data_IF_747244527942
#
_entry.id   IF_747244527942
#
_cell.length_a   1.000
_cell.length_b   1.000
_cell.length_c   1.000
_cell.angle_alpha   90.00
_cell.angle_beta   90.00
_cell.angle_gamma   90.00
#
_symmetry.space_group_name_H-M   'P 1'
#
loop_
_entity.id
_entity.type
_entity.pdbx_description
1 polymer ?
#
# COMPACT_ATOMS: atom_id res chain seq x y z
N UNK A 1 27.10 -5.00 -7.80
CA UNK A 1 25.66 -4.49 -7.81
C UNK A 1 24.82 -4.90 -8.46
N UNK A 2 23.30 -4.82 -8.32
CA UNK A 2 22.60 -5.63 -9.37
C UNK A 2 22.66 -4.34 -10.85
N UNK A 3 22.75 -2.97 -10.76
CA UNK A 3 22.88 -2.05 -11.99
C UNK A 3 23.98 -2.87 -12.63
N UNK A 4 25.12 -3.53 -12.50
CA UNK A 4 25.87 -3.96 -12.90
C UNK A 4 25.68 -5.60 -13.76
N UNK A 5 24.28 -5.63 -13.45
CA UNK A 5 23.82 -6.95 -14.22
C UNK A 5 22.79 -6.28 -15.37
N UNK A 6 22.20 -5.06 -15.43
CA UNK A 6 21.20 -4.34 -15.89
C UNK A 6 20.15 -4.49 -14.99
N UNK A 7 19.98 -5.02 -14.05
CA UNK A 7 18.52 -4.95 -12.85
C UNK A 7 18.62 -3.76 -12.32
N UNK A 8 17.30 -3.14 -12.38
CA UNK A 8 17.27 -1.82 -11.74
C UNK A 8 16.28 -1.89 -10.06
N UNK A 9 17.26 -1.11 -9.54
CA UNK A 9 16.55 -1.15 -7.89
C UNK A 9 15.66 -0.26 -8.03
N UNK A 10 14.43 -0.83 -6.89
CA UNK A 10 13.57 -0.49 -7.01
C UNK A 10 13.08 0.01 -5.52
N UNK A 11 13.95 -0.03 -4.47
CA UNK A 11 13.84 0.34 -3.50
C UNK A 11 15.10 -0.44 -2.52
N UNK A 12 15.31 0.91 -1.58
CA UNK A 12 16.16 0.66 -0.48
C UNK A 12 15.77 1.00 1.29
N UNK A 13 16.27 -0.19 1.98
CA UNK A 13 15.44 0.01 3.39
C UNK A 13 17.16 -1.12 4.20
N UNK A 14 17.81 0.91 5.47
CA UNK A 14 18.50 0.24 6.10
C UNK A 14 17.73 -0.35 6.96
N UNK A 15 17.86 -1.52 8.19
CA UNK A 15 17.45 -1.97 8.87
C UNK A 15 18.52 -2.94 10.02
N UNK A 16 18.77 -2.12 11.03
CA UNK A 16 19.81 -2.70 11.64
C UNK A 16 21.41 -3.21 11.29
N UNK A 17 21.93 -2.08 10.82
CA UNK A 17 22.86 -2.51 10.17
C UNK A 17 22.87 -3.39 8.78
N UNK A 18 21.65 -3.99 8.06
CA UNK A 18 21.74 -4.48 7.00
C UNK A 18 20.75 -3.98 6.13
N UNK A 19 21.05 -4.01 4.58
CA UNK A 19 20.78 -3.08 3.77
C UNK A 19 19.20 -3.95 2.53
N UNK A 20 18.53 -3.52 2.64
CA UNK A 20 17.23 -4.44 1.87
C UNK A 20 17.01 -3.90 0.85
N UNK A 21 17.52 -4.63 -0.19
CA UNK A 21 17.20 -3.52 -1.69
C UNK A 21 16.04 -4.88 -2.30
N UNK A 22 15.36 -4.20 -3.22
CA UNK A 22 14.35 -4.83 -4.03
C UNK A 22 15.11 -4.07 -5.47
N UNK A 23 15.16 -5.38 -6.06
CA UNK A 23 15.45 -5.07 -7.75
C UNK A 23 14.76 -5.89 -8.65
N UNK A 24 14.73 -5.48 -10.38
CA UNK A 24 13.78 -6.35 -11.05
C UNK A 24 14.95 -6.20 -12.42
N UNK A 25 14.12 -7.29 -13.01
CA UNK A 25 14.63 -7.76 -14.17
C UNK A 25 14.51 -6.45 -15.12
N UNK A 26 13.36 -6.43 -15.09
CA UNK A 26 12.66 -5.51 -16.80
C UNK A 26 11.67 -4.68 -15.65
N UNK A 27 11.01 -4.33 -16.90
CA UNK A 27 9.65 -3.51 -17.05
C UNK A 27 8.73 -3.53 -18.28
N UNK A 28 7.35 -4.38 -17.97
CA UNK A 28 6.48 -4.67 -19.00
C UNK A 28 5.19 -2.93 -19.00
N UNK A 29 4.65 -2.24 -20.15
CA UNK A 29 4.27 -1.41 -20.13
C UNK A 29 2.55 -1.82 -19.91
N UNK A 30 2.16 -1.16 -19.62
CA UNK A 30 0.17 -0.90 -19.28
C UNK A 30 -0.52 -0.05 -19.85
N UNK A 31 -1.49 0.22 -19.35
CA UNK A 31 -2.29 1.40 -20.17
C UNK A 31 -1.66 2.46 -18.77
N UNK A 32 -2.48 3.84 -19.42
CA UNK A 32 -2.29 5.12 -18.19
C UNK A 32 -0.96 5.38 -18.44
N UNK A 33 0.19 4.87 -18.70
CA UNK A 33 1.38 5.07 -18.18
C UNK A 33 2.02 4.21 -17.24
N UNK A 34 1.00 3.34 -16.63
CA UNK A 34 1.43 2.30 -15.72
C UNK A 34 2.50 1.02 -16.39
N UNK A 35 3.11 0.82 -15.10
CA UNK A 35 4.56 -0.47 -15.58
C UNK A 35 4.27 -1.34 -14.62
N UNK A 36 4.19 -2.55 -15.10
CA UNK A 36 4.52 -3.85 -14.11
C UNK A 36 6.04 -4.01 -13.97
N UNK A 37 6.46 -4.68 -13.40
CA UNK A 37 8.02 -4.89 -12.97
C UNK A 37 8.03 -6.51 -13.26
N UNK A 38 9.28 -6.94 -13.60
CA UNK A 38 9.41 -8.33 -14.10
C UNK A 38 10.70 -8.71 -13.50
N UNK A 39 10.76 -10.18 -12.97
CA UNK A 39 11.89 -10.48 -12.59
C UNK A 39 12.26 -9.85 -11.29
N UNK A 40 11.09 -9.57 -10.27
CA UNK A 40 11.59 -9.04 -9.27
C UNK A 40 11.91 -9.78 -8.10
N UNK A 41 12.95 -9.40 -7.10
CA UNK A 41 13.64 -9.91 -6.21
C UNK A 41 14.25 -9.36 -5.15
N UNK A 42 14.47 -9.06 -3.58
CA UNK A 42 14.73 -8.78 -2.94
C UNK A 42 15.77 -9.09 -1.89
N UNK A 43 17.51 -8.48 -2.44
CA UNK A 43 18.28 -9.21 -1.29
C UNK A 43 18.63 -8.34 -0.12
N UNK A 44 19.12 -9.47 0.77
CA UNK A 44 20.01 -8.94 1.60
C UNK A 44 21.43 -8.45 1.88
N UNK A 45 21.54 -7.36 2.16
CA UNK A 45 23.32 -7.31 2.19
C UNK A 45 24.02 -6.99 3.53
N UNK A 46 25.04 -7.36 3.61
CA UNK A 46 26.19 -6.78 4.50
C UNK A 46 27.12 -6.48 3.59
N UNK A 47 27.28 -4.85 3.86
CA UNK A 47 28.04 -4.18 2.97
C UNK A 47 27.97 -4.73 1.45
N UNK A 48 28.93 -5.13 1.05
CA UNK A 48 29.12 -5.82 -0.45
C UNK A 48 28.46 -7.49 -0.57
N UNK A 49 28.10 -7.66 0.65
CA UNK A 49 27.82 -9.39 0.36
C UNK A 49 26.66 -9.78 1.00
N UNK A 50 25.98 -10.41 -0.18
CA UNK A 50 24.21 -11.22 -0.26
C UNK A 50 24.21 -12.24 0.79
N UNK A 51 23.41 -11.85 1.85
CA UNK A 51 23.34 -12.86 2.85
C UNK A 51 21.64 -13.66 2.55
N UNK A 52 20.85 -13.31 1.78
CA UNK A 52 19.80 -13.62 1.86
C UNK A 52 19.28 -13.27 0.58
N UNK A 53 18.53 -14.03 -0.33
CA UNK A 53 17.41 -13.68 -1.30
C UNK A 53 16.17 -14.06 -1.15
N UNK A 54 14.91 -13.15 -1.52
CA UNK A 54 13.74 -13.57 -1.24
C UNK A 54 13.36 -12.90 -2.71
N UNK A 55 12.49 -14.20 -3.53
CA UNK A 55 12.21 -14.38 -4.99
C UNK A 55 10.71 -14.82 -4.77
N UNK A 56 10.25 -14.79 -5.88
CA UNK A 56 8.72 -15.24 -6.60
C UNK A 56 9.09 -16.41 -6.54
N UNK A 57 7.70 -17.28 -6.74
CA UNK A 57 7.37 -18.28 -6.94
C UNK A 57 7.60 -19.02 -8.49
N UNK A 58 8.20 -19.55 -9.05
CA UNK A 58 8.01 -19.54 -10.80
C UNK A 58 6.44 -19.45 -11.43
N UNK A 59 6.05 -20.12 -10.70
CA UNK A 59 4.70 -20.14 -11.07
C UNK A 59 3.68 -18.91 -10.37
N UNK A 60 4.02 -18.20 -9.08
CA UNK A 60 3.56 -17.29 -8.57
C UNK A 60 2.59 -16.07 -9.72
N UNK A 61 1.54 -15.89 -9.59
CA UNK A 61 1.11 -14.22 -10.54
C UNK A 61 1.78 -13.03 -9.85
N UNK A 62 1.96 -13.45 -8.33
CA UNK A 62 2.95 -12.11 -7.55
C UNK A 62 3.84 -12.01 -7.90
N UNK A 63 4.10 -10.80 -8.29
CA UNK A 63 5.87 -10.64 -8.57
C UNK A 63 6.09 -9.09 -7.34
N UNK A 64 7.30 -9.53 -7.18
CA UNK A 64 7.91 -8.97 -6.29
C UNK A 64 8.33 -7.36 -6.98
N UNK A 65 7.90 -6.20 -6.55
CA UNK A 65 8.21 -5.07 -7.08
C UNK A 65 9.24 -3.75 -6.42
N UNK A 66 8.66 -3.66 -4.97
CA UNK A 66 9.71 -3.11 -4.12
C UNK A 66 9.60 -2.99 -2.55
N UNK A 67 10.43 -3.03 -1.97
CA UNK A 67 10.14 -2.90 -0.16
C UNK A 67 10.48 -1.18 0.29
N UNK A 68 9.58 -1.52 1.37
CA UNK A 68 9.40 -0.30 2.14
C UNK A 68 9.41 -0.49 3.59
N UNK A 69 10.39 0.37 4.58
CA UNK A 69 10.12 0.22 6.12
C UNK A 69 8.82 0.31 6.14
N UNK A 70 8.82 -0.81 7.49
CA UNK A 70 7.10 -1.31 8.09
C UNK A 70 7.40 -0.71 9.54
N UNK A 71 6.72 -0.34 10.23
CA UNK A 71 6.61 0.10 11.38
C UNK A 71 8.47 0.72 11.84
N UNK A 72 8.91 0.23 12.69
CA UNK A 72 10.17 0.45 13.24
C UNK A 72 11.64 -0.81 12.86
N UNK A 73 10.73 -1.93 12.29
CA UNK A 73 11.34 -3.11 12.79
C UNK A 73 11.15 -4.38 11.84
N UNK A 74 10.38 -4.21 10.67
CA UNK A 74 10.22 -4.92 9.62
C UNK A 74 10.15 -4.26 8.22
N UNK A 75 10.24 -4.79 7.00
CA UNK A 75 10.26 -4.66 6.11
C UNK A 75 8.94 -5.27 4.90
N UNK A 76 7.89 -4.24 4.53
CA UNK A 76 7.02 -4.79 3.56
C UNK A 76 7.19 -4.82 2.24
N UNK A 77 7.36 -5.89 1.43
CA UNK A 77 7.40 -6.46 0.47
C UNK A 77 6.17 -5.79 0.05
N UNK A 78 6.26 -5.18 -1.64
CA UNK A 78 5.60 -4.71 -2.25
C UNK A 78 5.45 -5.53 -4.01
N UNK A 79 4.16 -5.62 -4.72
CA UNK A 79 3.76 -6.08 -5.98
C UNK A 79 4.38 -5.46 -6.92
N UNK A 80 4.78 -6.07 -7.72
CA UNK A 80 5.70 -5.18 -8.84
C UNK A 80 4.14 -5.05 -10.00
N UNK A 81 2.92 -5.68 -9.36
CA UNK A 81 2.03 -5.33 -10.69
C UNK A 81 1.90 -3.48 -11.01
N UNK A 82 1.19 -3.70 -11.91
CA UNK A 82 0.46 -2.05 -12.20
C UNK A 82 -0.08 -1.32 -11.07
N UNK A 83 -0.41 -2.20 -10.33
CA UNK A 83 -1.37 -1.53 -9.11
C UNK A 83 -0.39 -2.26 -7.61
N UNK A 84 0.23 -1.84 -7.36
CA UNK A 84 1.08 -2.18 -6.47
C UNK A 84 0.35 -2.58 -5.37
N UNK A 85 0.54 -3.98 -4.66
CA UNK A 85 -0.21 -4.45 -3.29
C UNK A 85 0.88 -5.08 -2.58
N UNK A 86 0.48 -4.40 -1.11
CA UNK A 86 1.88 -5.07 0.06
C UNK A 86 1.55 -6.83 -0.11
N UNK A 87 2.22 -7.46 -0.32
CA UNK A 87 2.47 -9.19 0.04
C UNK A 87 2.94 -9.69 0.74
N UNK A 88 3.60 -9.19 1.71
CA UNK A 88 4.19 -10.06 2.78
C UNK A 88 5.32 -9.18 3.37
N UNK A 89 4.78 -9.52 5.10
CA UNK A 89 5.83 -8.58 5.87
C UNK A 89 7.27 -9.33 5.70
N UNK A 90 8.29 -8.92 6.10
CA UNK A 90 9.60 -9.30 6.25
C UNK A 90 10.40 -8.80 7.73
N UNK A 91 10.70 -10.12 8.46
CA UNK A 91 11.67 -9.58 9.73
C UNK A 91 12.72 -9.84 9.40
N UNK A 92 13.34 -9.84 10.02
CA UNK A 92 15.01 -9.60 10.40
C UNK A 92 15.42 -9.99 11.58
N UNK A 93 15.82 -10.70 12.47
CA UNK A 93 16.17 -11.37 13.39
C UNK A 93 18.00 -10.52 14.37
N UNK A 94 18.32 -10.56 15.20
CA UNK A 94 19.38 -10.10 15.76
C UNK A 94 20.71 -11.00 15.20
N UNK A 95 20.98 -12.29 14.91
CA UNK A 95 21.49 -13.28 13.84
C UNK A 95 21.37 -13.10 12.34
N UNK A 96 20.68 -12.06 11.89
CA UNK A 96 20.71 -11.38 10.48
C UNK A 96 19.43 -12.79 9.92
N UNK A 97 18.90 -13.52 9.98
CA UNK A 97 17.81 -14.58 9.81
C UNK A 97 16.30 -13.69 9.62
N UNK A 98 15.99 -14.36 8.27
CA UNK A 98 14.71 -13.52 7.19
C UNK A 98 14.04 -14.84 7.52
N UNK A 99 12.67 -13.90 8.03
CA UNK A 99 11.17 -14.61 8.24
C UNK A 99 10.45 -13.58 7.50
N UNK A 100 9.54 -14.57 6.83
CA UNK A 100 8.45 -14.33 5.92
C UNK A 100 6.58 -14.11 6.29
N UNK A 101 6.22 -13.19 6.98
CA UNK A 101 4.93 -13.13 7.74
C UNK A 101 3.82 -12.68 6.99
N UNK A 102 2.82 -13.29 7.31
CA UNK A 102 1.14 -12.56 6.65
C UNK A 102 1.82 -10.98 6.90
N UNK A 103 0.74 -10.20 6.17
CA UNK A 103 0.57 -9.13 6.59
C UNK A 103 -0.02 -8.95 8.00
N UNK A 104 0.68 -8.08 8.93
CA UNK A 104 0.46 -7.47 9.82
C UNK A 104 -1.18 -6.91 10.04
N UNK A 105 -1.66 -7.96 11.12
CA UNK A 105 -3.53 -6.99 11.09
C UNK A 105 -3.75 -5.85 11.17
N UNK A 106 -2.77 -5.06 11.61
CA UNK A 106 -3.09 -3.58 12.16
C UNK A 106 -1.54 -2.93 11.84
N UNK A 107 -1.59 -1.72 11.44
CA UNK A 107 -0.80 -1.08 11.44
C UNK A 107 -0.44 0.03 12.51
N UNK A 108 0.58 0.82 12.89
CA UNK A 108 0.63 1.57 13.52
C UNK A 108 1.30 3.19 13.42
N UNK A 109 0.72 4.29 13.84
CA UNK A 109 1.71 5.32 12.74
C UNK A 109 1.48 6.38 14.59
N UNK A 110 1.95 7.53 14.39
CA UNK A 110 1.65 8.92 15.35
C UNK A 110 2.55 7.93 16.55
N UNK A 111 3.62 7.46 16.87
CA UNK A 111 4.27 6.72 17.86
C UNK A 111 3.36 5.58 18.72
N UNK A 112 2.49 4.79 17.84
CA UNK A 112 1.47 3.74 17.94
C UNK A 112 0.11 4.38 18.91
N UNK A 113 0.23 5.54 18.68
CA UNK A 113 -1.40 6.39 19.21
C UNK A 113 -2.39 5.90 18.31
N UNK A 114 -1.74 6.15 16.54
CA UNK A 114 -3.05 5.76 15.91
C UNK A 114 -2.63 4.34 15.36
N UNK A 115 -3.83 3.65 15.08
CA UNK A 115 -3.82 2.29 14.13
C UNK A 115 -4.88 2.11 13.00
N UNK A 116 -4.19 1.58 12.19
CA UNK A 116 -5.13 1.60 11.05
C UNK A 116 -5.24 -0.21 10.60
N UNK A 117 -6.38 -0.93 10.61
CA UNK A 117 -6.47 -2.40 10.50
C UNK A 117 -6.00 -2.30 8.81
N UNK A 118 -5.50 -3.45 8.81
CA UNK A 118 -4.94 -4.16 7.40
C UNK A 118 -6.30 -4.05 6.79
N UNK A 119 -6.94 -3.22 5.77
CA UNK A 119 -7.65 -3.04 4.68
C UNK A 119 -7.03 -2.84 2.97
N UNK A 120 -6.16 -3.18 2.87
CA UNK A 120 -5.75 -3.67 1.44
C UNK A 120 -6.72 -4.76 0.56
N UNK A 121 -6.96 -4.30 -0.46
CA UNK A 121 -7.99 -4.92 -1.52
C UNK A 121 -9.46 -5.22 -0.86
N UNK A 122 -9.89 -4.82 0.00
CA UNK A 122 -10.88 -4.81 0.66
C UNK A 122 -12.24 -4.10 0.04
N UNK A 123 -13.15 -4.41 -0.79
CA UNK A 123 -14.31 -2.80 -0.99
C UNK A 123 -14.66 -2.18 0.12
N UNK A 124 -14.36 -0.90 -0.27
CA UNK A 124 -14.84 0.17 0.45
C UNK A 124 -15.89 0.27 1.41
N UNK A 125 -16.82 -0.55 1.00
CA UNK A 125 -17.64 -0.85 1.52
C UNK A 125 -17.80 -1.43 3.00
N UNK A 126 -16.97 -2.37 2.91
CA UNK A 126 -16.45 -3.61 4.25
C UNK A 126 -15.02 -2.59 4.96
N UNK A 127 -14.29 -1.66 3.97
CA UNK A 127 -13.03 -1.25 4.79
C UNK A 127 -13.79 -0.52 5.92
N UNK A 128 -14.94 0.50 5.18
CA UNK A 128 -15.10 1.76 5.93
C UNK A 128 -15.63 1.43 7.33
N UNK A 129 -16.55 0.14 7.58
CA UNK A 129 -16.95 -0.72 8.68
C UNK A 129 -15.92 -0.59 9.78
N UNK A 130 -14.31 -1.48 9.00
CA UNK A 130 -13.66 -2.18 10.05
C UNK A 130 -12.63 -0.81 10.39
N UNK A 131 -12.89 0.50 9.67
CA UNK A 131 -12.15 1.71 10.24
C UNK A 131 -13.39 2.61 11.51
N UNK A 132 -14.06 2.16 11.01
CA UNK A 132 -15.19 2.86 12.31
C UNK A 132 -15.08 2.26 13.21
N UNK A 133 -15.17 0.78 12.96
CA UNK A 133 -14.57 -0.13 14.20
C UNK A 133 -13.22 0.15 14.96
N UNK A 134 -12.45 0.45 14.19
CA UNK A 134 -11.23 1.14 14.76
C UNK A 134 -11.03 2.67 15.29
N UNK A 135 -12.19 2.88 15.61
CA UNK A 135 -11.98 4.51 15.77
C UNK A 135 -11.54 5.76 14.72
N UNK A 136 -12.08 5.43 13.46
CA UNK A 136 -12.17 6.32 12.62
C UNK A 136 -13.53 6.76 11.94
N UNK A 137 -13.76 8.13 11.52
CA UNK A 137 -14.92 8.24 11.73
C UNK A 137 -14.73 8.91 10.12
N UNK A 138 -16.19 9.34 9.55
CA UNK A 138 -15.92 9.89 7.74
C UNK A 138 -15.72 11.12 8.22
N UNK A 139 -14.69 11.39 7.04
CA UNK A 139 -14.59 13.24 6.97
C UNK A 139 -15.72 13.23 5.90
N UNK A 140 -16.70 14.11 6.11
CA UNK A 140 -17.69 14.29 4.84
C UNK A 140 -16.58 15.13 3.50
N UNK A 141 -16.87 14.42 2.59
CA UNK A 141 -15.97 15.46 1.35
C UNK A 141 -16.65 16.27 0.66
N UNK A 142 -17.43 17.70 1.37
CA UNK A 142 -17.66 18.66 0.45
C UNK A 142 -16.71 19.83 1.52
N UNK A 143 -16.82 20.72 0.42
CA UNK A 143 -17.03 21.92 0.12
C UNK A 143 -18.14 22.66 0.21
N UNK A 144 -19.18 23.42 0.24
CA UNK A 144 -19.83 23.70 -0.29
C UNK A 144 -19.83 24.92 -1.51
N UNK A 145 -20.59 24.44 -2.36
CA UNK A 145 -21.16 24.67 -3.88
C UNK A 145 -19.46 23.74 -4.98
N UNK A 146 -18.46 23.45 -4.75
CA UNK A 146 -17.97 22.61 -5.92
C UNK A 146 -18.98 21.24 -6.42
N UNK A 147 -19.19 21.72 -8.10
CA UNK A 147 -19.42 20.01 -8.46
C UNK A 147 -18.89 18.85 -8.51
N UNK A 148 -19.59 17.99 -8.32
CA UNK A 148 -19.15 16.66 -8.15
C UNK A 148 -19.31 15.88 -9.05
N UNK A 149 -18.00 15.09 -9.64
CA UNK A 149 -18.28 13.72 -10.28
C UNK A 149 -19.63 12.59 -10.09
N UNK A 150 -19.79 12.21 -10.96
CA UNK A 150 -20.86 11.35 -11.09
C UNK A 150 -20.98 9.93 -10.09
N UNK A 151 -19.25 9.79 -10.23
CA UNK A 151 -19.01 8.56 -9.28
C UNK A 151 -19.21 8.76 -7.65
N UNK A 152 -19.12 10.08 -7.27
CA UNK A 152 -18.74 10.17 -6.28
C UNK A 152 -19.89 11.17 -5.80
N UNK A 153 -21.17 11.03 -6.37
CA UNK A 153 -22.52 10.82 -6.42
C UNK A 153 -23.12 9.64 -6.22
N UNK A 154 -22.60 8.77 -7.04
CA UNK A 154 -23.61 7.49 -7.25
C UNK A 154 -22.92 6.76 -5.65
N UNK A 155 -21.91 6.92 -4.73
CA UNK A 155 -20.74 6.32 -3.97
C UNK A 155 -22.03 6.79 -2.70
N UNK A 156 -22.07 8.54 -2.53
CA UNK A 156 -22.82 9.03 -1.68
C UNK A 156 -24.64 8.52 -1.57
N UNK A 157 -25.12 8.27 -2.84
CA UNK A 157 -26.41 7.33 -2.63
C UNK A 157 -26.54 6.36 -1.97
N UNK A 158 -25.11 5.51 -2.03
CA UNK A 158 -25.27 4.33 -1.70
C UNK A 158 -24.72 4.78 -0.21
N UNK A 159 -24.45 5.97 0.60
CA UNK A 159 -24.78 5.99 1.59
C UNK A 159 -22.72 5.80 2.58
N UNK A 160 -21.65 6.19 1.00
CA UNK A 160 -20.50 6.22 1.86
C UNK A 160 -20.04 7.80 1.34
N UNK A 161 -20.28 7.97 2.13
CA UNK A 161 -19.96 10.23 2.17
C UNK A 161 -18.60 11.10 2.62
N UNK A 162 -17.84 10.00 3.03
CA UNK A 162 -16.28 10.02 3.18
C UNK A 162 -16.04 10.32 1.84
N UNK A 163 -16.32 9.90 0.50
CA UNK A 163 -16.03 10.05 -1.13
C UNK A 163 -15.49 11.73 -1.23
N UNK A 164 -14.11 11.94 -1.37
CA UNK A 164 -13.95 13.31 -1.41
C UNK A 164 -14.03 13.12 -3.10
N UNK A 165 -13.31 12.26 -3.85
CA UNK A 165 -13.25 12.95 -5.52
C UNK A 165 -12.93 11.42 -6.00
N UNK A 166 -13.66 11.28 -7.22
CA UNK A 166 -13.43 10.10 -8.02
C UNK A 166 -12.40 10.28 -9.02
N UNK A 167 -11.39 9.93 -9.89
CA UNK A 167 -11.17 10.12 -10.88
C UNK A 167 -11.38 9.37 -12.41
N UNK A 168 -11.83 10.53 -13.44
CA UNK A 168 -12.24 9.69 -14.90
C UNK A 168 -11.15 9.06 -15.50
N UNK A 169 -10.38 8.48 -14.97
CA UNK A 169 -9.38 7.27 -15.35
C UNK A 169 -10.13 5.93 -15.61
N UNK A 170 -9.21 5.99 -16.45
CA UNK A 170 -9.09 3.88 -16.95
C UNK A 170 -9.44 3.15 -15.29
N UNK A 171 -8.60 3.79 -14.62
CA UNK A 171 -8.03 2.87 -13.32
C UNK A 171 -9.58 2.98 -12.49
N UNK A 172 -10.37 4.19 -12.73
CA UNK A 172 -11.39 4.81 -11.92
C UNK A 172 -11.40 4.62 -10.24
N UNK A 173 -9.90 5.49 -10.02
CA UNK A 173 -9.45 5.90 -8.80
C UNK A 173 -10.50 6.65 -7.67
N UNK A 174 -10.78 6.58 -6.53
CA UNK A 174 -11.35 7.70 -5.06
C UNK A 174 -10.86 7.33 -3.87
N UNK A 175 -11.06 8.87 -3.76
CA UNK A 175 -10.67 8.74 -2.65
C UNK A 175 -11.35 9.25 -1.47
N UNK A 176 -10.96 9.12 -0.08
CA UNK A 176 -12.10 8.69 0.79
C UNK A 176 -11.24 9.00 2.11
N UNK A 177 -11.90 10.53 2.85
CA UNK A 177 -11.14 11.08 3.71
C UNK A 177 -11.90 10.22 5.25
N UNK A 178 -10.77 10.08 6.41
CA UNK A 178 -11.47 9.55 7.81
C UNK A 178 -10.93 10.42 8.57
N UNK A 179 -10.91 10.85 10.09
CA UNK A 179 -10.46 10.96 11.27
C UNK A 179 -10.66 10.35 12.08
N UNK A 180 -9.58 10.33 12.69
CA UNK A 180 -9.08 9.48 14.40
C UNK A 180 -8.94 10.60 15.27
N UNK A 181 -8.32 10.19 16.70
CA UNK A 181 -8.28 10.81 17.62
C UNK A 181 -6.73 11.45 17.60
N UNK A 182 -5.82 10.76 16.77
CA UNK A 182 -4.48 11.54 16.77
C UNK A 182 -4.14 11.28 15.56
N UNK A 183 -4.92 11.32 14.53
CA UNK A 183 -4.23 11.55 13.09
C UNK A 183 -5.42 11.41 12.25
N UNK A 184 -5.30 12.48 10.66
CA UNK A 184 -5.98 11.93 9.56
C UNK A 184 -6.21 11.02 8.63
N UNK A 185 -6.44 10.10 8.28
CA UNK A 185 -6.85 8.75 7.06
C UNK A 185 -6.94 9.21 5.75
N UNK A 186 -6.52 9.03 4.76
CA UNK A 186 -6.68 9.47 3.18
C UNK A 186 -6.79 7.71 2.85
N UNK A 187 -7.91 7.52 2.20
CA UNK A 187 -7.92 6.15 1.54
C UNK A 187 -8.02 6.61 0.33
N UNK A 188 -7.70 5.45 -0.73
CA UNK A 188 -7.62 5.30 -1.83
C UNK A 188 -8.12 4.30 -2.66
N UNK A 189 -9.12 4.30 -3.27
CA UNK A 189 -9.25 2.47 -4.17
C UNK A 189 -9.32 2.78 -5.48
N UNK A 190 -9.03 1.39 -6.06
CA UNK A 190 -8.81 1.78 -7.68
C UNK A 190 -10.00 0.00 -7.99
N UNK A 191 -10.67 0.76 -9.41
CA UNK A 191 -11.68 -0.62 -9.88
C UNK A 191 -12.90 0.65 -10.25
N UNK A 192 -13.90 0.15 -11.04
CA UNK A 192 -15.49 0.53 -10.93
C UNK A 192 -15.94 -0.04 -10.08
N UNK A 193 -15.79 -1.78 -8.98
CA UNK A 193 -16.27 -1.66 -8.93
C UNK A 193 -17.64 -3.06 -9.93
N UNK A 194 -17.50 -4.30 -9.57
CA UNK A 194 -18.04 -5.21 -10.08
C UNK A 194 -19.76 -4.81 -9.90
N UNK A 195 -20.25 -5.00 -10.72
CA UNK A 195 -22.11 -4.48 -10.52
C UNK A 195 -22.89 -4.82 -9.00
N UNK A 196 -22.06 -5.32 -7.98
CA UNK A 196 -22.52 -5.15 -6.56
C UNK A 196 -21.25 -5.11 -5.65
N UNK A 197 -19.94 -4.70 -5.67
CA UNK A 197 -19.01 -4.75 -5.39
C UNK A 197 -18.56 -2.96 -5.34
N UNK A 198 -18.12 -2.32 -3.92
CA UNK A 198 -17.79 -1.01 -4.37
C UNK A 198 -16.14 -1.20 -4.67
N UNK A 199 -15.39 -0.12 -4.94
CA UNK A 199 -14.37 0.16 -5.57
C UNK A 199 -13.37 -0.64 -4.32
N UNK A 200 -11.93 -1.83 -4.39
CA UNK A 200 -11.67 -2.10 -3.70
C UNK A 200 -9.77 -1.06 -3.24
N UNK A 201 -9.65 -1.13 -1.71
CA UNK A 201 -8.76 -0.25 -1.29
C UNK A 201 -7.57 -0.66 -2.03
N UNK A 202 -6.31 0.28 -2.09
CA UNK A 202 -5.54 0.19 -3.24
C UNK A 202 -4.46 0.73 -2.57
N UNK A 203 -4.64 1.82 -1.42
CA UNK A 203 -3.91 2.46 -0.42
C UNK A 203 -3.85 3.18 0.46
N UNK A 204 -3.54 3.54 1.44
CA UNK A 204 -4.06 5.18 2.25
C UNK A 204 -2.41 5.26 2.87
N UNK A 205 -2.60 6.53 3.10
CA UNK A 205 -1.60 7.69 4.11
C UNK A 205 -2.49 7.94 5.35
N UNK A 206 -1.33 8.18 6.20
CA UNK A 206 -2.04 8.52 7.94
C UNK A 206 -0.83 9.68 7.78
N UNK A 207 -2.16 11.24 8.13
CA UNK A 207 -1.31 12.43 8.63
C UNK A 207 -1.22 12.32 10.55
N UNK A 208 -0.48 12.19 10.80
CA UNK A 208 -0.58 12.72 12.42
C UNK A 208 -0.60 14.19 12.68
N UNK A 209 -1.84 14.24 13.53
CA UNK A 209 -1.63 15.70 14.36
C UNK A 209 -0.08 16.05 15.14
N UNK A 210 0.58 17.10 14.86
CA UNK A 210 1.49 17.44 15.82
C UNK A 210 0.90 17.59 16.94
N UNK A 211 1.37 17.41 17.94
CA UNK A 211 0.27 17.43 19.49
C UNK A 211 1.13 19.02 19.62
N UNK A 212 -0.05 19.92 20.24
CA UNK A 212 0.46 21.23 20.49
C UNK A 212 1.28 21.01 21.66
#
# INVERSE_FOLDING_TARGET
MATALGWAVTGEVSLDGMDVVSFVGGFAPGTSGSCQMTDGNVGLFDDDQLHWLVYGEKESSTRIGSVQLFEKAAIRIWSGDFLPQPVVDMHVDASGAVSLGKLAPVERFCDRKASVPNIYGMPIAEARKRLESAGWGPVLGIRPGEPMDVRSDELKAAGIYEVQSCSGTQFGYCSFGYAGQFAELSVVTVGEGESLSTPQVARYSVSCAIPD
#
